data_IF_662679130527
#
_entry.id   IF_662679130527
#
_cell.length_a   1.000
_cell.length_b   1.000
_cell.length_c   1.000
_cell.angle_alpha   90.00
_cell.angle_beta   90.00
_cell.angle_gamma   90.00
#
_symmetry.space_group_name_H-M   'P 1'
#
loop_
_entity.id
_entity.type
_entity.pdbx_description
1 polymer ?
#
# COMPACT_ATOMS: atom_id res chain seq x y z
N UNK A 1 -18.86 12.74 40.85
CA UNK A 1 -18.64 11.16 40.77
C UNK A 1 -17.75 10.95 39.65
N UNK A 2 -16.52 10.24 39.87
CA UNK A 2 -15.81 9.95 38.70
C UNK A 2 -16.07 9.13 38.21
N UNK A 3 -16.74 9.11 36.63
CA UNK A 3 -17.07 8.17 35.51
C UNK A 3 -15.52 7.10 35.94
N UNK A 4 -15.48 6.23 35.74
CA UNK A 4 -14.30 5.13 35.81
C UNK A 4 -14.29 4.62 34.32
N UNK A 5 -13.37 5.35 33.28
CA UNK A 5 -12.92 4.69 32.46
C UNK A 5 -12.39 3.62 32.20
N UNK A 6 -13.56 2.43 31.73
CA UNK A 6 -13.01 1.11 31.74
C UNK A 6 -11.80 0.61 30.85
N UNK A 7 -11.08 0.74 31.36
CA UNK A 7 -9.34 0.35 30.43
C UNK A 7 -10.06 -1.23 29.66
N UNK A 8 -9.62 -0.47 28.02
CA UNK A 8 -10.17 -1.51 26.81
C UNK A 8 -9.33 -3.39 27.47
N UNK A 9 -9.76 -4.04 27.81
CA UNK A 9 -8.92 -5.41 27.84
C UNK A 9 -8.72 -5.76 26.44
N UNK A 10 -7.10 -5.93 27.13
CA UNK A 10 -6.10 -6.85 25.84
C UNK A 10 -6.82 -7.83 25.24
N UNK A 11 -7.01 -8.24 23.78
CA UNK A 11 -7.28 -9.50 23.79
C UNK A 11 -6.13 -10.65 23.81
N UNK A 12 -6.53 -11.64 23.54
CA UNK A 12 -5.66 -12.74 23.72
C UNK A 12 -5.04 -12.87 22.78
N UNK A 13 -5.34 -12.41 21.07
CA UNK A 13 -4.72 -12.51 20.48
C UNK A 13 -4.13 -11.50 19.56
N UNK A 14 -4.19 -10.52 20.47
CA UNK A 14 -2.74 -9.14 20.33
C UNK A 14 -1.42 -9.51 20.19
N UNK A 15 -0.63 -9.26 18.88
CA UNK A 15 0.84 -8.96 18.48
C UNK A 15 1.76 -8.26 19.84
N UNK A 16 2.50 -9.10 20.49
CA UNK A 16 3.76 -8.29 20.80
C UNK A 16 4.28 -7.50 19.86
N UNK A 17 5.49 -6.52 19.99
CA UNK A 17 5.97 -5.45 19.00
C UNK A 17 6.64 -6.24 18.35
N UNK A 18 7.85 -7.65 18.94
CA UNK A 18 8.58 -8.25 18.07
C UNK A 18 7.96 -9.01 17.09
N UNK A 19 7.02 -9.97 17.31
CA UNK A 19 5.50 -10.67 16.58
C UNK A 19 5.36 -9.71 15.23
N UNK A 20 4.94 -8.54 15.85
CA UNK A 20 4.40 -7.72 14.44
C UNK A 20 5.51 -7.47 13.83
N UNK A 21 6.66 -6.94 14.45
CA UNK A 21 7.64 -6.27 13.35
C UNK A 21 8.35 -7.07 12.85
N UNK A 22 8.56 -8.58 13.03
CA UNK A 22 8.88 -9.43 12.08
C UNK A 22 7.81 -9.56 11.24
N UNK A 23 6.37 -10.03 11.40
CA UNK A 23 5.63 -10.01 10.07
C UNK A 23 5.15 -9.39 9.54
N UNK A 24 5.20 -7.81 9.56
CA UNK A 24 5.29 -6.55 8.73
C UNK A 24 6.42 -6.56 8.12
N UNK A 25 8.01 -7.25 8.40
CA UNK A 25 9.21 -6.80 7.42
C UNK A 25 8.68 -8.40 6.36
N UNK A 26 8.27 -9.48 6.65
CA UNK A 26 7.74 -10.90 5.71
C UNK A 26 6.37 -10.30 4.63
N UNK A 27 5.46 -9.24 5.72
CA UNK A 27 4.50 -8.61 4.75
C UNK A 27 5.04 -7.58 3.68
N UNK A 28 6.36 -6.53 4.22
CA UNK A 28 6.78 -5.56 2.94
C UNK A 28 7.65 -6.14 1.82
N UNK A 29 8.50 -7.68 2.40
CA UNK A 29 9.31 -8.36 1.12
C UNK A 29 8.31 -9.05 0.42
N UNK A 30 7.36 -9.47 0.64
CA UNK A 30 6.20 -10.43 0.11
C UNK A 30 5.35 -9.45 -0.66
N UNK A 31 5.37 -8.27 -0.93
CA UNK A 31 4.74 -6.94 -1.43
C UNK A 31 5.24 -6.21 -2.53
N UNK A 32 5.73 -6.57 -3.44
CA UNK A 32 6.63 -6.12 -4.58
C UNK A 32 5.37 -5.14 -5.34
N UNK A 33 4.19 -5.72 -5.22
CA UNK A 33 3.38 -4.88 -6.22
C UNK A 33 2.37 -5.00 -5.25
N UNK A 34 1.19 -3.72 -5.60
CA UNK A 34 -0.10 -3.57 -5.10
C UNK A 34 -1.10 -4.62 -5.51
N UNK A 35 -0.93 -5.53 -6.48
CA UNK A 35 -1.11 -7.46 -6.56
C UNK A 35 -1.05 -7.96 -5.63
N UNK A 36 0.58 -7.92 -5.49
CA UNK A 36 0.99 -9.18 -4.50
C UNK A 36 0.84 -8.85 -2.70
N UNK A 37 0.70 -7.37 -2.42
CA UNK A 37 0.24 -6.94 -1.39
C UNK A 37 -1.23 -7.06 -0.98
N UNK A 38 -2.35 -7.41 -2.03
CA UNK A 38 -3.49 -7.65 -1.74
C UNK A 38 -3.69 -9.45 -1.93
N UNK A 39 -2.76 -10.05 -2.74
CA UNK A 39 -2.58 -11.20 -2.75
C UNK A 39 -2.29 -12.20 -1.29
N UNK A 40 -1.31 -11.46 -0.71
CA UNK A 40 -0.85 -11.23 0.88
C UNK A 40 -1.98 -11.51 1.39
N UNK A 41 -2.57 -10.18 1.55
CA UNK A 41 -3.89 -9.58 2.29
C UNK A 41 -4.66 -11.03 2.35
N UNK A 42 -5.28 -11.52 1.10
CA UNK A 42 -5.80 -12.26 1.19
C UNK A 42 -5.63 -13.58 1.24
N UNK A 43 -4.43 -13.80 1.55
CA UNK A 43 -4.16 -15.34 2.21
C UNK A 43 -4.20 -15.19 3.12
N UNK A 44 -3.81 -14.43 4.26
CA UNK A 44 -4.38 -13.83 5.21
C UNK A 44 -5.65 -13.75 5.87
N UNK A 45 -6.41 -13.28 5.00
CA UNK A 45 -7.77 -13.13 5.80
C UNK A 45 -8.57 -14.93 5.48
N UNK A 46 -8.28 -15.60 4.17
CA UNK A 46 -8.50 -17.54 4.39
C UNK A 46 -8.19 -17.86 5.15
N UNK A 47 -7.09 -17.92 5.94
CA UNK A 47 -6.64 -18.64 6.61
C UNK A 47 -7.04 -18.07 8.38
N UNK A 48 -8.07 -16.85 8.54
CA UNK A 48 -9.02 -16.40 9.16
C UNK A 48 -10.00 -16.62 9.04
N UNK A 49 -10.62 -17.97 8.04
CA UNK A 49 -11.67 -18.23 7.75
C UNK A 49 -12.84 -16.45 6.81
N UNK A 50 -12.11 -15.77 6.64
CA UNK A 50 -13.11 -15.26 5.70
C UNK A 50 -13.25 -15.44 4.26
N UNK A 51 -14.52 -15.19 4.13
CA UNK A 51 -15.00 -15.90 2.20
C UNK A 51 -14.81 -14.56 1.82
N UNK A 52 -14.55 -14.99 -0.01
CA UNK A 52 -14.70 -14.38 -0.63
C UNK A 52 -16.29 -13.60 -1.15
N UNK A 53 -16.36 -12.49 -0.93
CA UNK A 53 -17.44 -11.86 -2.05
C UNK A 53 -17.15 -11.86 -3.40
N UNK A 54 -18.01 -12.18 -4.57
CA UNK A 54 -17.62 -11.51 -6.40
C UNK A 54 -19.03 -10.43 -6.13
N UNK A 55 -18.32 -9.06 -6.46
CA UNK A 55 -19.28 -7.76 -6.89
C UNK A 55 -20.22 -8.01 -7.85
N UNK A 56 -20.14 -8.97 -8.75
CA UNK A 56 -21.42 -9.66 -10.03
C UNK A 56 -22.67 -10.41 -8.92
N UNK A 57 -21.95 -11.02 -7.84
CA UNK A 57 -23.01 -11.63 -7.18
C UNK A 57 -23.63 -11.13 -6.39
N UNK A 58 -25.23 -11.46 -5.97
CA UNK A 58 -25.63 -11.14 -4.82
C UNK A 58 -25.30 -11.54 -3.68
N UNK A 59 -25.38 -10.51 -2.45
CA UNK A 59 -24.39 -11.15 -1.13
C UNK A 59 -25.25 -11.46 -0.08
N UNK A 60 -25.39 -12.76 0.49
CA UNK A 60 -25.81 -12.84 2.02
C UNK A 60 -24.87 -12.56 2.97
N UNK A 61 -24.81 -11.34 3.52
CA UNK A 61 -23.95 -10.81 5.04
C UNK A 61 -25.18 -11.32 5.74
N UNK A 62 -24.15 -12.06 6.62
CA UNK A 62 -24.90 -12.86 8.08
C UNK A 62 -24.08 -11.85 9.02
N UNK A 63 -25.08 -11.57 10.42
CA UNK A 63 -24.32 -11.04 11.48
C UNK A 63 -23.19 -12.02 12.00
N UNK A 64 -21.71 -10.85 12.59
CA UNK A 64 -20.59 -11.93 12.84
C UNK A 64 -19.87 -12.26 11.58
N UNK A 65 -20.59 -12.16 10.31
CA UNK A 65 -19.74 -12.87 9.21
C UNK A 65 -18.56 -12.03 8.59
N UNK A 66 -17.74 -13.20 8.02
CA UNK A 66 -16.02 -12.60 7.79
C UNK A 66 -16.01 -12.71 6.14
N UNK A 67 -15.92 -11.33 5.95
CA UNK A 67 -15.97 -11.51 3.85
C UNK A 67 -14.94 -10.40 3.76
N UNK A 68 -14.60 -10.82 2.45
CA UNK A 68 -13.39 -9.79 1.53
C UNK A 68 -14.20 -9.57 0.09
N UNK A 69 -13.65 -8.62 -0.37
CA UNK A 69 -14.18 -8.39 -1.98
C UNK A 69 -12.90 -7.62 -2.29
N UNK A 70 -12.34 -8.16 -3.41
CA UNK A 70 -11.11 -7.48 -4.38
C UNK A 70 -11.54 -6.63 -5.75
N UNK A 71 -11.16 -5.72 -6.24
CA UNK A 71 -11.43 -5.14 -7.11
C UNK A 71 -9.70 -5.10 -7.89
N UNK A 72 -9.47 -5.46 -8.93
CA UNK A 72 -8.85 -5.00 -10.08
C UNK A 72 -7.27 -6.31 -9.82
N UNK A 73 -7.40 -7.07 -8.92
CA UNK A 73 -6.20 -7.69 -7.95
C UNK A 73 -5.63 -6.78 -6.82
N UNK A 74 -6.03 -5.31 -7.07
CA UNK A 74 -5.40 -3.72 -6.08
C UNK A 74 -5.90 -3.32 -5.29
N UNK A 75 -6.87 -3.78 -4.92
CA UNK A 75 -7.68 -3.16 -3.84
C UNK A 75 -8.00 -4.21 -3.42
N UNK A 76 -8.83 -3.93 -1.90
CA UNK A 76 -9.59 -5.02 -1.02
C UNK A 76 -10.32 -4.31 -0.13
N UNK A 77 -11.67 -4.56 0.25
CA UNK A 77 -12.54 -4.45 1.00
C UNK A 77 -12.88 -5.44 1.65
N UNK A 78 -12.54 -5.33 3.24
CA UNK A 78 -12.10 -6.79 4.08
C UNK A 78 -13.16 -6.00 5.39
N UNK A 79 -13.80 -7.10 5.70
CA UNK A 79 -15.04 -6.69 6.89
C UNK A 79 -15.29 -8.12 7.81
N UNK A 80 -16.02 -7.37 9.11
CA UNK A 80 -16.69 -8.65 9.83
C UNK A 80 -17.99 -7.18 10.26
N UNK A 81 -18.95 -8.46 10.12
CA UNK A 81 -20.55 -7.83 10.21
C UNK A 81 -20.75 -7.80 11.43
N UNK A 82 -21.30 -6.63 11.88
CA UNK A 82 -21.95 -6.57 13.30
C UNK A 82 -23.22 -7.08 13.32
N UNK A 83 -23.40 -7.15 14.74
CA UNK A 83 -24.24 -8.24 15.51
C UNK A 83 -25.77 -7.64 15.03
N UNK A 84 -25.59 -5.97 14.82
CA UNK A 84 -26.89 -4.79 14.45
C UNK A 84 -26.18 -4.50 12.88
N UNK A 85 -27.34 -4.13 12.51
CA UNK A 85 -27.30 -3.53 10.87
C UNK A 85 -26.68 -2.12 11.18
N UNK A 86 -26.02 -1.59 10.00
CA UNK A 86 -24.94 -0.77 9.94
C UNK A 86 -25.80 0.60 10.28
N UNK A 87 -26.82 0.80 9.66
CA UNK A 87 -27.77 1.99 10.08
C UNK A 87 -27.71 2.00 11.76
N UNK A 88 -27.48 1.14 12.28
CA UNK A 88 -28.03 1.27 13.54
C UNK A 88 -26.87 1.53 14.44
N UNK A 89 -25.58 0.66 14.27
CA UNK A 89 -24.51 0.56 15.01
C UNK A 89 -23.32 1.06 14.21
N UNK A 90 -23.10 1.62 12.68
CA UNK A 90 -22.37 2.24 12.18
C UNK A 90 -20.61 1.33 11.47
N UNK A 91 -20.11 1.78 11.27
CA UNK A 91 -19.16 0.93 10.89
C UNK A 91 -17.96 1.66 11.38
N UNK A 92 -16.62 0.72 11.40
CA UNK A 92 -15.52 1.27 12.09
C UNK A 92 -14.72 0.47 11.00
N UNK A 93 -14.07 1.75 10.64
CA UNK A 93 -13.28 1.51 9.26
C UNK A 93 -11.73 2.00 9.36
N UNK A 94 -10.68 0.91 9.00
CA UNK A 94 -9.36 1.49 8.77
C UNK A 94 -9.28 1.35 7.26
N UNK A 95 -8.32 2.55 7.13
CA UNK A 95 -7.83 2.71 5.33
C UNK A 95 -6.63 2.90 4.95
N UNK A 96 -5.68 2.56 3.90
CA UNK A 96 -4.78 2.17 3.60
C UNK A 96 -4.69 2.35 2.10
N UNK A 97 -3.43 2.62 1.15
CA UNK A 97 -3.13 2.05 0.14
C UNK A 97 -2.40 1.38 -0.36
N UNK A 98 -2.28 0.48 -1.32
CA UNK A 98 -1.31 -0.58 -1.87
C UNK A 98 -0.31 -0.70 -2.72
N UNK A 99 -0.26 0.73 -3.16
CA UNK A 99 0.68 1.59 -4.61
C UNK A 99 0.98 2.25 -3.25
N UNK A 100 2.84 2.32 -4.26
CA UNK A 100 3.98 2.98 -4.15
C UNK A 100 4.95 3.55 -5.42
N UNK A 101 5.56 4.59 -5.19
CA UNK A 101 5.80 4.90 -5.79
C UNK A 101 7.23 4.03 -6.84
N UNK A 102 7.02 3.87 -7.89
CA UNK A 102 8.32 2.55 -8.39
C UNK A 102 8.32 3.00 -9.86
N UNK A 103 9.49 2.47 -10.64
CA UNK A 103 9.35 2.75 -12.14
C UNK A 103 8.63 1.68 -12.98
N UNK A 104 7.67 1.45 -13.54
CA UNK A 104 7.05 0.53 -14.14
C UNK A 104 7.26 0.64 -15.84
N UNK A 105 7.31 -0.94 -16.06
CA UNK A 105 7.60 -1.35 -17.49
C UNK A 105 7.03 -0.68 -18.78
N UNK A 106 7.04 -0.15 -19.66
CA UNK A 106 6.32 0.41 -20.89
C UNK A 106 5.72 -1.09 -21.43
N UNK A 107 4.74 -0.56 -22.50
CA UNK A 107 4.25 -1.91 -23.22
C UNK A 107 5.02 -2.21 -24.28
N UNK A 108 6.04 -2.01 -24.68
CA UNK A 108 7.14 -2.19 -25.59
C UNK A 108 8.43 -1.93 -24.97
N UNK A 109 8.74 -3.25 -23.59
CA UNK A 109 10.17 -2.85 -22.65
C UNK A 109 11.26 -3.40 -23.21
N UNK A 110 11.54 -3.49 -24.13
CA UNK A 110 12.68 -3.96 -24.88
C UNK A 110 13.30 -2.49 -25.42
N UNK A 111 14.72 -2.59 -25.20
CA UNK A 111 15.23 -1.64 -26.18
C UNK A 111 16.70 -1.87 -26.58
N UNK A 112 17.36 -1.90 -27.51
CA UNK A 112 18.59 -1.77 -27.64
C UNK A 112 19.05 -0.57 -27.99
N UNK A 113 20.53 -0.09 -27.33
CA UNK A 113 20.95 0.88 -27.45
C UNK A 113 22.69 0.62 -27.06
N UNK A 114 23.32 1.01 -27.84
CA UNK A 114 24.94 0.91 -27.72
C UNK A 114 25.26 -0.45 -27.70
N UNK A 115 25.11 -1.42 -28.05
CA UNK A 115 25.34 -2.87 -27.98
C UNK A 115 24.64 -3.53 -26.09
N UNK A 116 23.88 -2.73 -25.29
CA UNK A 116 23.32 -2.92 -24.21
C UNK A 116 21.63 -3.60 -24.57
N UNK A 117 21.42 -4.29 -24.02
CA UNK A 117 19.70 -4.61 -24.19
C UNK A 117 19.01 -3.63 -22.66
N UNK A 118 18.19 -2.81 -22.93
CA UNK A 118 17.72 -1.99 -21.49
C UNK A 118 15.78 -1.93 -21.72
N UNK A 119 15.84 -1.57 -20.08
CA UNK A 119 14.13 -1.58 -20.37
C UNK A 119 13.87 -0.63 -20.54
N UNK A 120 12.94 -0.34 -21.27
CA UNK A 120 12.17 1.12 -21.07
C UNK A 120 10.87 0.97 -19.97
N UNK A 121 11.29 2.36 -19.10
CA UNK A 121 10.41 2.53 -18.21
C UNK A 121 9.94 3.64 -17.73
N UNK A 122 8.50 3.91 -17.23
CA UNK A 122 8.21 5.17 -17.17
C UNK A 122 7.89 5.69 -15.44
N UNK A 123 8.58 6.56 -14.90
CA UNK A 123 7.70 6.75 -13.24
C UNK A 123 6.61 6.97 -13.03
N UNK A 124 6.07 6.18 -11.88
CA UNK A 124 4.85 5.79 -11.19
C UNK A 124 4.93 6.73 -10.16
N UNK A 125 4.18 7.42 -9.49
CA UNK A 125 4.02 8.16 -8.66
C UNK A 125 5.18 9.51 -8.72
N UNK A 126 5.10 9.94 -7.32
CA UNK A 126 6.63 10.81 -6.94
C UNK A 126 7.71 10.64 -6.78
N UNK A 127 7.96 9.45 -7.56
CA UNK A 127 9.43 8.79 -6.99
C UNK A 127 10.49 9.37 -6.93
N UNK A 128 11.60 9.40 -5.69
CA UNK A 128 12.84 10.16 -5.35
C UNK A 128 13.44 9.25 -6.45
N UNK A 129 14.38 9.84 -7.54
CA UNK A 129 14.65 8.98 -9.02
C UNK A 129 16.53 8.87 -8.21
N UNK A 130 17.22 9.59 -7.63
CA UNK A 130 18.29 9.53 -7.46
C UNK A 130 18.42 8.16 -6.92
N UNK A 131 18.22 7.55 -5.79
CA UNK A 131 18.53 6.24 -4.78
C UNK A 131 17.95 4.97 -5.93
N UNK A 132 17.68 5.15 -7.00
CA UNK A 132 17.50 4.06 -8.16
C UNK A 132 18.59 3.65 -8.73
N UNK A 133 19.82 4.41 -8.64
CA UNK A 133 20.77 4.27 -9.40
C UNK A 133 21.64 2.94 -8.42
N UNK A 134 22.27 2.26 -9.19
CA UNK A 134 23.09 1.16 -8.81
C UNK A 134 22.85 0.33 -7.59
N UNK A 135 21.17 -0.15 -7.49
CA UNK A 135 20.53 -0.74 -7.48
C UNK A 135 20.45 -2.17 -8.06
N UNK A 136 20.37 -3.15 -7.17
CA UNK A 136 20.35 -4.63 -8.12
C UNK A 136 18.46 -5.04 -7.98
N UNK A 137 18.04 -4.60 -9.01
CA UNK A 137 16.71 -4.11 -9.12
C UNK A 137 16.14 -5.42 -9.94
N UNK A 138 14.91 -6.20 -9.66
CA UNK A 138 14.39 -7.21 -9.91
C UNK A 138 12.87 -6.93 -10.34
N UNK A 139 12.18 -7.64 -10.97
CA UNK A 139 10.30 -7.57 -11.84
C UNK A 139 9.65 -7.90 -11.04
N UNK A 140 8.59 -7.50 -10.46
CA UNK A 140 6.77 -8.21 -10.22
C UNK A 140 5.97 -7.30 -11.01
N UNK A 141 4.94 -8.21 -10.82
CA UNK A 141 3.01 -7.62 -11.49
C UNK A 141 2.58 -8.62 -11.68
N UNK A 142 1.60 -8.38 -12.56
CA UNK A 142 0.26 -8.93 -12.95
C UNK A 142 0.78 -9.61 -14.21
N UNK A 143 0.35 -10.76 -15.07
CA UNK A 143 0.28 -10.78 -16.93
C UNK A 143 -0.66 -11.70 -16.82
N UNK A 144 -1.74 -11.07 -18.13
CA UNK A 144 -2.12 -11.11 -18.31
C UNK A 144 -2.69 -12.04 -19.31
N UNK A 145 -2.93 -13.14 -19.32
CA UNK A 145 -2.69 -14.99 -20.34
C UNK A 145 -4.34 -15.28 -20.75
N UNK A 146 -4.25 -15.49 -22.16
CA UNK A 146 -5.34 -16.07 -22.51
C UNK A 146 -5.03 -17.95 -21.87
N UNK A 147 -6.09 -18.36 -21.63
CA UNK A 147 -7.04 -19.98 -21.27
C UNK A 147 -6.73 -20.74 -22.79
N UNK A 148 -7.01 -22.17 -22.13
CA UNK A 148 -6.73 -22.99 -23.52
C UNK A 148 -8.55 -22.82 -24.24
N UNK A 149 -9.14 -22.61 -23.25
CA UNK A 149 -11.03 -22.65 -23.58
C UNK A 149 -10.87 -21.37 -23.79
N UNK A 150 -9.80 -19.82 -23.82
CA UNK A 150 -10.33 -18.49 -24.63
C UNK A 150 -10.35 -17.79 -23.85
N UNK A 151 -10.79 -18.19 -22.30
CA UNK A 151 -11.04 -17.58 -21.03
C UNK A 151 -9.90 -16.89 -20.91
N UNK A 152 -10.01 -15.36 -20.43
CA UNK A 152 -8.76 -14.35 -19.76
C UNK A 152 -8.59 -14.98 -18.18
N UNK A 153 -7.08 -14.78 -17.95
CA UNK A 153 -6.73 -15.19 -16.52
C UNK A 153 -5.40 -14.28 -15.95
N UNK A 154 -5.35 -13.94 -14.85
CA UNK A 154 -4.42 -12.90 -14.22
C UNK A 154 -3.24 -13.62 -13.72
N UNK A 155 -1.72 -14.23 -14.47
CA UNK A 155 -0.73 -14.33 -13.08
C UNK A 155 -0.17 -13.47 -12.50
N UNK A 156 -0.10 -13.84 -11.21
CA UNK A 156 1.27 -13.05 -10.48
C UNK A 156 2.43 -13.40 -10.87
N UNK A 157 3.47 -12.78 -10.99
CA UNK A 157 4.80 -12.43 -11.17
C UNK A 157 6.04 -11.92 -10.55
N UNK A 158 6.65 -12.70 -9.57
CA UNK A 158 7.80 -11.77 -9.09
C UNK A 158 8.77 -13.03 -9.43
N UNK A 159 10.17 -12.63 -10.20
CA UNK A 159 11.49 -12.62 -10.76
C UNK A 159 12.16 -13.13 -9.30
N UNK A 160 12.19 -12.09 -8.19
CA UNK A 160 12.79 -12.60 -6.94
C UNK A 160 14.42 -12.36 -6.97
N UNK A 161 14.82 -12.39 -8.24
CA UNK A 161 16.82 -12.44 -8.37
C UNK A 161 16.99 -11.14 -8.99
N UNK A 162 17.98 -10.53 -8.88
CA UNK A 162 18.18 -9.26 -9.79
C UNK A 162 18.05 -9.44 -11.03
N UNK A 163 18.14 -8.39 -11.97
CA UNK A 163 17.69 -8.96 -13.39
C UNK A 163 17.82 -7.60 -14.14
N UNK A 164 18.20 -6.37 -13.48
CA UNK A 164 18.34 -4.67 -14.06
C UNK A 164 19.27 -3.81 -13.19
N UNK A 165 19.74 -3.22 -13.67
CA UNK A 165 20.76 -1.69 -12.95
C UNK A 165 20.87 -0.78 -13.50
N UNK A 166 20.48 0.48 -12.87
CA UNK A 166 20.45 2.02 -13.40
C UNK A 166 22.38 1.87 -13.02
N UNK A 167 23.01 2.13 -13.99
CA UNK A 167 24.63 2.34 -13.67
C UNK A 167 24.30 3.78 -13.34
N UNK A 168 24.95 4.50 -12.79
CA UNK A 168 25.55 5.66 -12.35
C UNK A 168 26.89 6.12 -13.35
N UNK A 169 26.59 7.33 -13.65
CA UNK A 169 28.06 7.66 -14.69
C UNK A 169 29.27 7.97 -13.93
N UNK A 170 29.71 7.44 -14.46
CA UNK A 170 31.14 7.39 -13.29
C UNK A 170 31.64 9.53 -12.93
N UNK A 171 31.94 9.64 -11.80
CA UNK A 171 32.57 10.81 -11.58
C UNK A 171 33.06 11.93 -12.44
N UNK A 172 34.09 11.15 -13.29
CA UNK A 172 34.92 11.79 -14.46
C UNK A 172 34.55 12.11 -15.81
N UNK A 173 33.28 11.59 -15.51
CA UNK A 173 31.96 11.98 -17.30
C UNK A 173 31.40 12.88 -16.75
N UNK A 174 30.80 12.88 -15.16
CA UNK A 174 29.51 13.78 -14.37
C UNK A 174 30.31 14.75 -13.25
N UNK A 175 31.26 15.13 -13.31
CA UNK A 175 31.66 16.08 -12.53
C UNK A 175 30.65 16.87 -11.86
N UNK A 176 29.71 17.07 -12.38
CA UNK A 176 28.85 17.84 -11.08
C UNK A 176 27.30 17.10 -10.93
N UNK A 177 27.67 15.73 -11.25
CA UNK A 177 27.07 14.68 -9.87
C UNK A 177 26.54 15.14 -8.25
N UNK A 178 27.63 15.37 -7.68
CA UNK A 178 27.35 16.30 -6.50
C UNK A 178 26.75 17.37 -6.43
N UNK A 179 26.50 18.33 -7.46
CA UNK A 179 26.15 19.38 -7.34
C UNK A 179 24.94 20.13 -7.63
N UNK A 180 24.17 19.10 -7.89
CA UNK A 180 22.56 19.33 -8.37
C UNK A 180 22.27 18.52 -9.60
N UNK A 181 22.88 17.58 -9.75
CA UNK A 181 22.38 16.95 -11.11
C UNK A 181 20.82 16.65 -11.15
N UNK A 182 20.38 16.94 -12.37
CA UNK A 182 19.03 17.24 -12.71
C UNK A 182 19.29 15.83 -13.57
N UNK A 183 17.98 14.97 -12.92
CA UNK A 183 17.36 13.34 -13.78
C UNK A 183 16.60 13.48 -14.84
N UNK A 184 17.17 13.07 -15.95
CA UNK A 184 15.73 13.30 -17.49
C UNK A 184 15.27 11.75 -17.24
N UNK A 185 14.10 11.49 -16.79
CA UNK A 185 13.60 9.87 -16.57
C UNK A 185 13.47 9.42 -18.01
N UNK A 186 13.70 9.98 -18.89
CA UNK A 186 13.78 8.98 -20.40
C UNK A 186 14.62 8.21 -20.90
N UNK A 187 15.76 9.10 -20.58
CA UNK A 187 17.07 9.18 -21.11
C UNK A 187 17.97 8.55 -19.98
N UNK A 188 17.86 8.39 -18.82
CA UNK A 188 19.22 8.75 -17.67
C UNK A 188 18.27 7.28 -16.99
N UNK A 189 16.95 6.91 -16.60
CA UNK A 189 16.65 5.91 -16.26
C UNK A 189 16.28 4.23 -16.91
N UNK A 190 16.36 4.16 -17.65
CA UNK A 190 16.76 2.95 -18.61
C UNK A 190 17.75 2.05 -18.42
N UNK A 191 17.20 1.04 -17.15
CA UNK A 191 17.76 0.00 -16.66
C UNK A 191 18.57 -0.69 -17.51
N UNK A 192 20.05 -1.11 -17.54
CA UNK A 192 20.77 -2.51 -18.07
C UNK A 192 20.32 -3.83 -17.98
N UNK A 193 19.85 -4.65 -18.54
CA UNK A 193 19.70 -5.84 -18.61
C UNK A 193 20.69 -7.06 -19.07
N UNK A 194 21.31 -6.98 -19.98
CA UNK A 194 22.45 -7.53 -20.36
C UNK A 194 22.90 -7.16 -21.77
N UNK A 195 23.78 -7.36 -22.54
CA UNK A 195 24.30 -7.03 -23.43
C UNK A 195 23.90 -7.51 -24.67
N UNK A 196 23.26 -6.50 -25.87
CA UNK A 196 22.70 -7.54 -27.15
C UNK A 196 23.89 -7.55 -27.48
N UNK A 197 23.64 -9.55 -27.31
CA UNK A 197 24.40 -10.40 -28.66
C UNK A 197 23.69 -10.27 -29.61
N UNK A 198 24.34 -10.00 -30.64
CA UNK A 198 24.40 -10.08 -32.01
C UNK A 198 24.56 -11.37 -32.15
N UNK A 199 24.03 -12.27 -32.44
CA UNK A 199 24.36 -13.90 -33.44
C UNK A 199 25.60 -14.17 -33.71
N UNK A 200 25.61 -12.76 -35.47
CA UNK A 200 26.55 -12.57 -35.93
C UNK A 200 27.55 -13.48 -35.56
N UNK A 201 28.12 -12.50 -33.91
CA UNK A 201 29.34 -12.87 -33.55
C UNK A 201 29.75 -14.00 -33.21
N UNK A 202 28.66 -14.88 -32.96
CA UNK A 202 29.04 -16.62 -32.21
C UNK A 202 29.30 -17.67 -33.00
N UNK A 203 29.14 -17.46 -34.39
CA UNK A 203 29.55 -18.69 -35.54
C UNK A 203 28.49 -19.58 -35.59
N UNK A 204 26.85 -19.37 -35.36
CA UNK A 204 26.03 -20.40 -35.35
C UNK A 204 25.34 -19.39 -36.40
N UNK A 205 25.60 -20.07 -37.82
CA UNK A 205 25.46 -19.80 -39.28
C UNK A 205 23.65 -20.62 -39.28
N UNK A 206 22.95 -19.87 -38.31
CA UNK A 206 21.49 -20.35 -39.06
C UNK A 206 20.95 -19.26 -39.44
N UNK A 207 20.29 -19.29 -40.55
CA UNK A 207 19.73 -17.58 -41.42
C UNK A 207 18.19 -17.60 -40.55
N UNK A 208 18.32 -17.90 -39.40
CA UNK A 208 16.81 -17.50 -39.26
C UNK A 208 16.59 -16.17 -38.70
N UNK A 209 15.22 -15.23 -39.30
CA UNK A 209 15.41 -13.72 -38.89
C UNK A 209 15.54 -13.53 -37.22
N UNK A 210 15.94 -12.92 -36.39
CA UNK A 210 15.91 -12.59 -35.22
C UNK A 210 14.25 -12.26 -34.47
N UNK A 211 13.69 -12.73 -33.71
CA UNK A 211 12.50 -12.35 -33.43
C UNK A 211 12.14 -10.73 -32.88
N UNK A 212 10.82 -10.57 -33.32
CA UNK A 212 10.80 -9.08 -32.53
C UNK A 212 10.81 -8.67 -30.96
N UNK A 213 11.80 -7.85 -30.77
CA UNK A 213 12.01 -7.33 -28.96
C UNK A 213 10.66 -7.62 -28.02
N UNK A 214 9.54 -7.48 -28.79
CA UNK A 214 8.35 -7.96 -27.86
C UNK A 214 8.09 -8.79 -27.84
N UNK A 215 8.22 -10.32 -28.93
CA UNK A 215 8.15 -11.66 -28.73
C UNK A 215 8.80 -12.72 -27.78
N UNK A 216 10.41 -11.40 -28.03
CA UNK A 216 11.48 -11.69 -26.71
C UNK A 216 11.15 -11.67 -25.31
N UNK A 217 10.52 -10.46 -25.41
CA UNK A 217 9.85 -10.63 -23.89
C UNK A 217 8.95 -11.41 -23.26
N UNK A 218 7.75 -11.64 -24.22
CA UNK A 218 6.92 -12.59 -23.88
C UNK A 218 7.54 -13.69 -23.82
N UNK A 219 8.51 -14.20 -24.83
CA UNK A 219 9.29 -15.71 -24.27
C UNK A 219 10.34 -15.62 -22.77
N UNK A 220 10.19 -14.01 -22.51
CA UNK A 220 11.28 -14.16 -20.96
C UNK A 220 9.76 -14.10 -19.80
N UNK A 221 8.58 -13.97 -20.15
CA UNK A 221 7.22 -13.73 -19.06
C UNK A 221 6.74 -15.47 -19.36
N UNK A 222 7.45 -16.11 -20.08
CA UNK A 222 6.76 -17.16 -20.08
C UNK A 222 8.35 -18.27 -19.38
N UNK A 223 9.00 -17.74 -19.50
CA UNK A 223 10.23 -18.60 -17.99
C UNK A 223 9.97 -18.27 -17.07
N UNK A 224 9.75 -17.03 -16.95
CA UNK A 224 9.21 -16.58 -15.49
C UNK A 224 8.26 -17.06 -14.77
N UNK A 225 7.55 -17.46 -15.13
CA UNK A 225 5.63 -17.82 -15.10
C UNK A 225 6.17 -19.00 -14.74
N UNK A 226 6.72 -19.69 -15.44
CA UNK A 226 7.28 -21.39 -15.11
C UNK A 226 6.15 -21.99 -15.83
N UNK A 227 6.07 -23.26 -15.23
CA UNK A 227 4.76 -23.77 -15.56
C UNK A 227 3.49 -24.28 -14.75
N UNK A 228 2.13 -23.92 -15.50
CA UNK A 228 1.07 -23.87 -15.22
C UNK A 228 0.86 -25.40 -14.22
N UNK A 229 0.32 -24.68 -12.80
CA UNK A 229 0.44 -25.70 -11.80
C UNK A 229 -0.60 -26.90 -11.75
N UNK A 230 -1.72 -26.56 -13.04
CA UNK A 230 -2.76 -27.42 -12.75
C UNK A 230 -2.64 -28.55 -14.05
N UNK A 231 -1.60 -27.56 -15.28
CA UNK A 231 -1.49 -28.72 -16.53
C UNK A 231 -0.12 -28.96 -16.77
N UNK A 232 0.38 -28.75 -15.62
CA UNK A 232 2.07 -28.96 -15.98
C UNK A 232 2.82 -28.29 -17.42
N UNK A 233 1.93 -27.69 -18.18
CA UNK A 233 2.41 -27.10 -19.39
C UNK A 233 3.11 -25.69 -19.20
N UNK A 234 3.96 -25.14 -19.78
CA UNK A 234 4.40 -23.61 -20.34
C UNK A 234 3.50 -23.09 -20.85
N UNK A 235 3.54 -22.01 -20.78
CA UNK A 235 2.12 -20.94 -21.62
C UNK A 235 3.17 -20.68 -22.93
N UNK A 236 2.60 -20.28 -24.12
CA UNK A 236 3.34 -20.04 -25.03
C UNK A 236 3.31 -18.66 -25.47
N UNK A 237 4.30 -17.91 -25.78
CA UNK A 237 4.29 -16.19 -25.38
C UNK A 237 3.30 -15.41 -26.59
N UNK A 238 2.54 -16.03 -27.46
CA UNK A 238 1.11 -15.84 -27.75
C UNK A 238 -0.19 -16.10 -26.97
N UNK A 239 -0.18 -16.83 -25.64
CA UNK A 239 -0.91 -16.69 -24.97
C UNK A 239 -0.64 -15.55 -23.75
N UNK A 240 0.30 -15.24 -23.60
CA UNK A 240 0.69 -13.61 -22.94
C UNK A 240 -0.21 -12.34 -23.75
N UNK A 241 -1.24 -11.68 -23.16
CA UNK A 241 -1.92 -10.70 -24.17
C UNK A 241 -1.53 -9.36 -23.76
N UNK A 242 -0.91 -8.84 -22.13
CA UNK A 242 -1.15 -7.39 -21.46
C UNK A 242 0.04 -8.25 -20.33
N UNK A 243 0.49 -7.10 -19.26
CA UNK A 243 1.27 -7.28 -18.48
C UNK A 243 1.12 -6.09 -17.57
N UNK A 244 1.18 -5.75 -15.78
CA UNK A 244 1.24 -4.08 -15.72
C UNK A 244 2.88 -5.11 -14.47
N UNK A 245 4.02 -4.35 -15.31
CA UNK A 245 5.01 -5.10 -14.36
C UNK A 245 6.12 -3.74 -13.46
N UNK A 246 6.31 -4.00 -11.91
CA UNK A 246 7.01 -2.90 -11.74
C UNK A 246 8.92 -3.64 -11.48
N UNK A 247 9.85 -2.59 -11.45
CA UNK A 247 10.96 -2.51 -11.08
C UNK A 247 10.40 -2.14 -9.40
N UNK A 248 11.67 -3.07 -9.02
CA UNK A 248 11.96 -3.10 -7.34
C UNK A 248 13.04 -3.64 -6.94
N UNK A 249 13.47 -3.01 -5.82
CA UNK A 249 15.04 -3.36 -5.13
C UNK A 249 14.99 -4.97 -4.23
N UNK A 250 16.15 -5.53 -4.47
CA UNK A 250 15.89 -7.14 -3.87
C UNK A 250 16.56 -7.20 -2.78
N UNK A 251 16.87 -5.80 -2.38
CA UNK A 251 17.22 -5.95 -0.67
C UNK A 251 16.02 -5.50 0.09
N UNK A 252 16.05 -6.38 0.59
CA UNK A 252 15.07 -7.26 1.85
C UNK A 252 14.95 -5.92 3.19
N UNK A 253 13.58 -6.06 3.84
CA UNK A 253 13.32 -5.37 4.81
C UNK A 253 13.86 -5.68 6.24
N UNK A 254 14.61 -5.18 6.50
CA UNK A 254 15.28 -5.23 7.90
C UNK A 254 14.99 -3.89 8.88
N UNK A 255 15.48 -4.71 10.26
CA UNK A 255 15.64 -3.84 11.33
C UNK A 255 17.21 -2.89 10.94
N UNK A 256 17.39 -1.55 11.33
CA UNK A 256 18.87 -0.91 11.34
C UNK A 256 19.04 0.26 12.59
N UNK A 257 19.95 0.18 12.20
CA UNK A 257 20.24 1.32 13.63
C UNK A 257 21.35 0.83 14.80
N UNK A 258 21.69 1.09 15.44
CA UNK A 258 22.87 0.49 16.73
C UNK A 258 21.87 -0.33 17.25
N UNK A 259 20.60 -0.15 17.69
CA UNK A 259 20.03 -0.89 18.19
C UNK A 259 18.86 -1.36 17.66
N UNK A 260 18.62 -1.61 16.28
CA UNK A 260 17.57 -2.33 15.78
C UNK A 260 16.22 -0.79 15.91
N UNK A 261 16.37 0.19 15.71
CA UNK A 261 15.14 0.70 16.17
C UNK A 261 14.69 1.42 15.36
N UNK A 262 15.10 0.98 13.93
CA UNK A 262 14.45 1.36 12.73
C UNK A 262 13.96 0.41 11.97
N UNK A 263 13.16 0.39 10.83
CA UNK A 263 12.36 -0.60 9.99
C UNK A 263 13.05 -0.13 8.41
N UNK A 264 13.83 -0.36 7.92
CA UNK A 264 14.59 0.23 6.84
C UNK A 264 13.92 -0.71 5.49
N UNK A 265 12.98 -0.36 4.34
CA UNK A 265 12.24 -0.93 3.34
C UNK A 265 12.29 -0.18 2.48
N UNK A 266 11.77 -0.92 1.29
CA UNK A 266 11.26 0.24 0.14
C UNK A 266 9.45 -0.23 0.25
N UNK A 267 8.64 0.88 0.30
CA UNK A 267 7.32 0.42 0.07
C UNK A 267 6.18 0.54 1.59
N UNK A 268 7.60 1.05 2.33
CA UNK A 268 6.78 1.41 3.92
C UNK A 268 5.92 2.34 3.28
N UNK A 269 5.68 3.34 2.78
CA UNK A 269 4.52 3.78 2.35
C UNK A 269 4.05 3.32 1.20
N UNK A 270 2.72 2.83 1.33
CA UNK A 270 2.17 2.78 2.43
C UNK A 270 1.64 0.86 3.25
N UNK A 271 2.44 0.42 2.52
CA UNK A 271 2.11 -1.25 2.79
C UNK A 271 2.70 -1.25 4.86
N UNK A 272 3.27 -0.46 5.38
CA UNK A 272 3.00 -0.44 6.68
C UNK A 272 1.76 0.01 7.01
N UNK A 273 1.26 0.74 6.90
CA UNK A 273 -0.44 0.85 6.98
C UNK A 273 -1.33 0.04 7.01
N UNK A 274 -1.32 -0.59 5.52
CA UNK A 274 -1.60 -2.24 4.93
C UNK A 274 -1.86 -2.80 6.21
N UNK A 275 -0.29 -3.78 6.52
CA UNK A 275 -0.32 -4.94 7.44
C UNK A 275 -0.93 -4.35 8.95
N UNK A 276 -0.79 -3.02 9.10
CA UNK A 276 -1.69 -2.50 10.81
C UNK A 276 -3.20 -2.82 10.53
N UNK A 277 -3.47 -2.13 9.11
CA UNK A 277 -4.94 -2.40 9.64
C UNK A 277 -5.80 -4.42 9.31
N UNK A 278 -4.40 -4.66 8.32
CA UNK A 278 -4.65 -6.42 8.09
C UNK A 278 -5.07 -6.66 9.31
N UNK A 279 -3.89 -6.78 10.67
CA UNK A 279 -3.47 -7.31 11.53
C UNK A 279 -4.57 -6.79 13.09
N UNK A 280 -5.22 -5.26 12.66
CA UNK A 280 -6.03 -5.11 13.67
C UNK A 280 -7.50 -5.71 13.19
N UNK A 281 -7.91 -5.93 12.17
CA UNK A 281 -8.99 -6.96 11.33
C UNK A 281 -8.84 -8.26 12.12
N UNK A 282 -7.81 -8.85 11.49
CA UNK A 282 -7.44 -10.34 12.26
C UNK A 282 -7.55 -10.64 13.38
N UNK A 283 -7.29 -9.57 14.54
CA UNK A 283 -7.01 -9.69 15.89
C UNK A 283 -8.59 -10.07 16.45
N UNK A 284 -9.55 -8.84 15.85
CA UNK A 284 -10.90 -8.67 16.10
C UNK A 284 -11.89 -10.30 15.61
N UNK A 285 -10.96 -10.80 14.72
CA UNK A 285 -12.15 -12.13 13.86
C UNK A 285 -13.11 -13.06 14.83
N UNK A 286 -12.65 -13.17 16.06
CA UNK A 286 -13.52 -14.19 17.03
C UNK A 286 -14.36 -13.04 17.86
N UNK A 287 -14.32 -11.86 17.68
CA UNK A 287 -15.26 -11.14 18.90
C UNK A 287 -16.95 -10.57 17.97
N UNK A 288 -17.38 -10.85 18.85
CA UNK A 288 -18.70 -10.44 18.15
C UNK A 288 -18.96 -8.86 18.73
N UNK A 289 -19.16 -8.03 17.57
CA UNK A 289 -19.37 -6.16 18.34
C UNK A 289 -20.74 -6.29 17.54
N UNK A 290 -21.42 -5.61 18.43
CA UNK A 290 -22.99 -4.40 17.82
C UNK A 290 -22.50 -3.80 16.16
N UNK A 291 -21.35 -3.25 16.08
CA UNK A 291 -21.20 -2.26 14.34
C UNK A 291 -19.79 -3.11 13.80
N UNK A 292 -20.04 -3.14 12.48
CA UNK A 292 -19.24 -3.63 10.92
C UNK A 292 -18.01 -3.20 11.77
N UNK A 293 -16.86 -4.26 11.79
CA UNK A 293 -14.91 -3.58 11.34
C UNK A 293 -14.88 -3.84 9.70
N UNK A 294 -14.15 -2.63 9.36
CA UNK A 294 -13.78 -3.45 8.00
C UNK A 294 -12.73 -2.20 8.21
N UNK A 295 -11.96 -3.20 6.73
CA UNK A 295 -10.46 -2.61 6.18
C UNK A 295 -10.84 -2.31 4.91
N UNK A 296 -10.05 -0.98 4.12
CA UNK A 296 -9.75 -0.89 2.68
C UNK A 296 -8.66 -0.43 2.49
N UNK A 297 -8.21 -1.36 1.62
CA UNK A 297 -7.05 -1.54 0.99
C UNK A 297 -6.84 -0.72 -0.46
N UNK A 298 -6.80 0.68 -0.60
CA UNK A 298 -7.21 1.33 -2.08
C UNK A 298 -5.79 1.03 -3.21
N UNK A 299 -5.91 0.86 -4.35
CA UNK A 299 -4.81 1.05 -4.88
C UNK A 299 -4.54 3.08 -6.07
N UNK A 300 -3.61 2.97 -6.37
CA UNK A 300 -3.91 4.21 -7.46
C UNK A 300 -3.25 5.79 -6.74
N UNK A 301 -3.35 5.68 -5.43
CA UNK A 301 -3.42 6.88 -4.00
C UNK A 301 -2.17 7.74 -4.79
N UNK A 302 -1.15 7.29 -5.10
CA UNK A 302 0.32 7.84 -5.38
C UNK A 302 0.06 8.75 -6.44
N UNK A 303 -0.56 8.42 -7.64
CA UNK A 303 -1.00 8.71 -8.72
C UNK A 303 -2.10 9.79 -8.94
N UNK A 304 -2.90 9.80 -7.54
CA UNK A 304 -3.97 11.12 -7.55
C UNK A 304 -5.80 10.03 -7.35
N UNK A 305 -5.61 8.65 -6.99
CA UNK A 305 -6.60 8.26 -6.66
C UNK A 305 -7.97 7.77 -7.99
N UNK A 306 -7.78 8.50 -9.01
CA UNK A 306 -8.80 8.43 -10.28
C UNK A 306 -8.80 7.46 -11.02
N UNK A 307 -9.38 6.34 -10.31
CA UNK A 307 -9.63 4.79 -10.98
C UNK A 307 -10.53 4.41 -10.21
N UNK A 308 -10.92 3.07 -11.13
CA UNK A 308 -11.54 2.31 -10.20
C UNK A 308 -11.50 1.53 -9.16
N UNK A 309 -10.04 1.34 -8.56
CA UNK A 309 -9.66 0.68 -7.71
C UNK A 309 -9.07 1.80 -6.79
N UNK A 310 -8.84 3.05 -6.87
CA UNK A 310 -8.20 3.90 -6.08
C UNK A 310 -9.39 4.87 -5.32
N UNK A 311 -9.22 5.46 -4.59
CA UNK A 311 -10.38 6.01 -3.20
C UNK A 311 -11.60 6.84 -3.87
N UNK A 312 -11.16 7.74 -5.15
CA UNK A 312 -12.20 8.21 -5.86
C UNK A 312 -12.90 7.53 -6.61
N UNK A 313 -12.41 5.95 -6.80
CA UNK A 313 -13.74 4.93 -7.79
C UNK A 313 -14.86 4.72 -6.68
N UNK A 314 -15.87 4.02 -7.03
CA UNK A 314 -17.05 3.60 -5.91
C UNK A 314 -16.65 2.57 -5.44
N UNK A 315 -15.15 1.86 -4.87
CA UNK A 315 -15.33 0.36 -5.01
C UNK A 315 -16.01 0.53 -3.20
N UNK A 316 -15.24 1.27 -2.31
CA UNK A 316 -15.75 1.60 -1.19
C UNK A 316 -17.50 1.73 -0.90
N UNK A 317 -17.87 2.85 -1.63
CA UNK A 317 -19.03 3.11 -1.73
C UNK A 317 -20.32 1.72 -2.17
N UNK A 318 -19.83 1.19 -3.22
CA UNK A 318 -20.60 0.12 -3.39
C UNK A 318 -21.01 -0.79 -2.55
N UNK A 319 -19.74 -1.21 -1.66
CA UNK A 319 -19.70 -2.21 -0.63
C UNK A 319 -20.47 -1.74 0.30
N UNK A 320 -20.31 -0.62 0.86
CA UNK A 320 -21.46 -0.03 1.95
C UNK A 320 -22.84 0.18 1.84
N UNK A 321 -23.33 0.85 -0.14
CA UNK A 321 -24.43 0.71 0.01
C UNK A 321 -25.21 -0.67 0.43
N UNK A 322 -24.68 -1.55 -0.37
CA UNK A 322 -24.79 -3.50 -0.04
C UNK A 322 -24.87 -3.51 1.46
N UNK A 323 -24.36 -3.26 2.17
CA UNK A 323 -24.52 -3.64 3.56
C UNK A 323 -25.40 -2.94 4.23
N UNK A 324 -25.70 -1.15 3.65
CA UNK A 324 -27.33 -0.87 4.03
C UNK A 324 -27.90 -0.74 3.41
N UNK A 325 -28.96 -1.35 2.15
CA UNK A 325 -29.57 -1.62 2.07
C UNK A 325 -30.14 -0.78 1.15
N UNK A 326 -30.38 0.72 1.43
CA UNK A 326 -30.93 1.78 1.36
C UNK A 326 -30.90 2.79 0.94
N UNK A 327 -30.82 4.02 0.82
CA UNK A 327 -30.32 5.45 0.97
C UNK A 327 -30.57 6.20 1.93
N UNK A 328 -31.28 5.88 2.79
CA UNK A 328 -31.85 6.04 4.04
C UNK A 328 -30.58 5.54 5.23
N UNK A 329 -30.84 4.03 5.11
CA UNK A 329 -30.45 3.31 5.97
C UNK A 329 -28.69 3.65 5.85
N UNK A 330 -28.27 4.07 4.50
CA UNK A 330 -26.94 4.42 4.04
C UNK A 330 -26.52 5.70 4.82
N UNK A 331 -27.44 6.73 4.82
CA UNK A 331 -27.38 7.73 5.66
C UNK A 331 -27.26 7.83 6.81
N UNK A 332 -27.88 6.98 7.75
CA UNK A 332 -27.63 7.04 9.14
C UNK A 332 -26.58 6.35 9.79
N UNK A 333 -26.23 5.02 8.42
CA UNK A 333 -24.88 4.29 8.94
C UNK A 333 -23.37 5.45 8.52
N UNK A 334 -23.45 6.30 7.75
CA UNK A 334 -22.41 6.91 7.47
C UNK A 334 -22.29 7.58 8.65
N UNK A 335 -23.44 8.58 9.40
CA UNK A 335 -23.79 9.52 10.38
C UNK A 335 -22.95 8.99 11.43
N UNK A 336 -22.86 7.45 12.23
CA UNK A 336 -22.97 6.91 12.66
C UNK A 336 -21.24 6.13 12.93
N UNK A 337 -20.69 6.62 11.89
CA UNK A 337 -19.37 5.49 11.15
C UNK A 337 -18.26 6.38 11.80
N UNK A 338 -16.98 6.03 11.79
CA UNK A 338 -15.24 6.59 11.82
C UNK A 338 -14.11 6.00 11.39
N UNK A 339 -13.81 6.56 10.24
CA UNK A 339 -12.88 6.26 9.78
C UNK A 339 -11.37 6.90 9.88
N UNK A 340 -10.32 5.84 10.56
CA UNK A 340 -8.67 6.27 10.57
C UNK A 340 -8.42 5.88 9.04
N UNK A 341 -8.05 7.17 8.60
CA UNK A 341 -7.16 6.64 7.13
C UNK A 341 -5.68 6.97 7.58
N UNK A 342 -5.07 6.36 7.56
CA UNK A 342 -3.67 5.50 7.86
C UNK A 342 -2.98 5.95 6.67
N UNK A 343 -2.00 6.43 6.88
CA UNK A 343 -0.89 7.15 5.88
C UNK A 343 0.43 7.76 6.27
N UNK A 344 1.30 7.21 5.49
CA UNK A 344 3.03 7.17 6.55
C UNK A 344 2.62 9.18 6.46
N UNK A 345 3.59 9.56 7.67
CA UNK A 345 3.95 11.30 7.93
C UNK A 345 5.46 11.20 7.73
N UNK A 346 5.88 12.87 7.67
CA UNK A 346 7.28 13.42 7.94
C UNK A 346 8.01 12.99 9.01
N UNK A 347 8.93 12.45 9.28
CA UNK A 347 8.98 12.86 10.70
C UNK A 347 10.19 14.08 10.67
N UNK A 348 10.86 14.09 11.70
CA UNK A 348 11.72 16.30 11.51
C UNK A 348 13.06 14.77 11.39
N UNK A 349 13.59 15.70 9.74
CA UNK A 349 15.22 15.18 9.39
C UNK A 349 15.98 15.86 10.28
N UNK A 350 17.20 15.36 10.58
CA UNK A 350 17.97 15.66 11.57
C UNK A 350 18.98 16.83 10.72
N UNK A 351 19.17 16.18 9.30
CA UNK A 351 19.85 17.09 8.49
C UNK A 351 18.71 17.94 8.10
N UNK A 352 17.82 18.33 7.87
CA UNK A 352 16.63 19.47 7.06
C UNK A 352 16.00 19.75 8.06
N UNK A 353 15.90 20.16 9.16
CA UNK A 353 14.90 20.33 10.33
C UNK A 353 14.55 21.73 9.74
N UNK A 354 15.19 22.78 8.92
CA UNK A 354 14.27 23.80 8.31
C UNK A 354 13.36 23.69 7.69
N UNK A 355 13.07 22.38 7.28
CA UNK A 355 12.42 22.28 6.18
C UNK A 355 10.63 21.83 6.86
N UNK A 356 10.95 21.86 7.98
CA UNK A 356 9.25 21.56 8.88
C UNK A 356 9.08 22.43 9.90
N UNK A 357 7.86 22.64 10.41
CA UNK A 357 7.04 23.52 11.49
C UNK A 357 7.48 22.99 12.80
N UNK A 358 8.09 23.93 13.44
CA UNK A 358 9.03 23.61 14.52
C UNK A 358 8.55 23.49 15.28
N UNK A 359 6.73 23.67 15.72
CA UNK A 359 5.40 22.86 16.88
C UNK A 359 5.20 22.00 16.70
N UNK A 360 4.90 21.40 15.12
CA UNK A 360 4.58 20.15 14.75
C UNK A 360 5.36 19.56 14.01
N UNK A 361 6.65 19.00 14.49
CA UNK A 361 7.64 18.18 13.95
C UNK A 361 7.57 16.58 14.54
N UNK A 362 6.75 15.60 13.99
CA UNK A 362 7.10 14.06 14.64
C UNK A 362 8.80 13.69 14.78
N UNK A 363 8.66 13.25 15.76
CA UNK A 363 9.85 12.46 16.17
C UNK A 363 9.61 10.51 15.55
N UNK A 364 10.51 10.02 15.04
CA UNK A 364 10.42 8.59 14.93
C UNK A 364 10.57 7.80 16.23
N UNK A 365 9.65 6.81 16.52
CA UNK A 365 9.71 6.11 17.50
C UNK A 365 8.73 7.00 19.13
N UNK A 366 8.46 7.95 18.72
CA UNK A 366 7.65 8.85 19.83
C UNK A 366 5.66 8.78 19.38
N UNK A 367 5.32 7.71 19.07
CA UNK A 367 4.25 7.37 18.41
C UNK A 367 3.56 7.70 16.89
N UNK A 368 2.72 7.53 16.69
CA UNK A 368 1.71 7.96 15.10
C UNK A 368 1.53 9.56 15.63
N UNK A 369 1.55 10.00 14.43
CA UNK A 369 1.34 11.33 14.19
C UNK A 369 -0.07 12.23 13.54
N UNK A 370 -0.77 12.22 14.02
CA UNK A 370 -1.97 13.25 13.72
C UNK A 370 -2.34 14.12 12.17
N UNK A 371 -2.46 14.38 11.25
CA UNK A 371 -2.43 15.11 10.64
C UNK A 371 -3.49 15.82 10.02
N UNK A 372 -2.83 17.33 10.13
CA UNK A 372 -3.80 18.21 10.54
C UNK A 372 -3.31 19.53 8.93
N UNK A 373 -4.44 19.86 8.56
CA UNK A 373 -4.26 20.98 7.30
C UNK A 373 -5.58 21.70 7.37
N UNK A 374 -5.55 23.33 7.52
CA UNK A 374 -6.17 24.27 7.46
C UNK A 374 -7.14 24.10 5.82
N UNK A 375 -6.65 23.42 4.79
CA UNK A 375 -7.00 23.82 3.55
C UNK A 375 -7.89 22.58 3.54
N UNK A 376 -7.88 21.38 4.40
CA UNK A 376 -8.43 20.00 4.31
C UNK A 376 -7.79 19.30 3.14
N UNK A 377 -6.59 19.18 3.29
CA UNK A 377 -5.52 18.09 2.41
C UNK A 377 -5.60 17.14 3.22
N UNK A 378 -5.88 16.92 4.29
CA UNK A 378 -6.03 15.99 5.54
C UNK A 378 -7.44 16.32 5.45
N UNK A 379 -8.28 14.87 6.10
CA UNK A 379 -9.66 14.98 6.65
C UNK A 379 -10.06 15.09 8.41
N UNK A 380 -8.72 15.45 9.13
CA UNK A 380 -8.88 15.98 10.58
C UNK A 380 -9.89 16.83 10.68
N UNK A 381 -10.62 16.86 11.40
CA UNK A 381 -11.54 18.26 12.13
C UNK A 381 -11.04 17.96 13.92
N UNK A 382 -11.08 19.06 14.35
CA UNK A 382 -11.30 18.82 15.99
C UNK A 382 -12.25 17.64 16.69
N UNK A 383 -13.25 17.96 16.08
CA UNK A 383 -13.73 16.13 16.72
C UNK A 383 -12.98 15.24 16.50
N UNK A 384 -12.59 15.17 15.36
CA UNK A 384 -12.43 13.71 15.04
C UNK A 384 -10.61 13.56 15.44
N UNK A 385 -10.06 15.04 15.76
CA UNK A 385 -8.92 14.86 16.52
C UNK A 385 -8.70 14.10 18.11
N UNK A 386 -10.06 15.07 18.62
CA UNK A 386 -10.65 14.40 20.01
C UNK A 386 -11.19 13.14 20.18
N UNK A 387 -11.57 12.72 19.05
CA UNK A 387 -11.87 11.11 19.23
C UNK A 387 -10.84 10.25 19.68
N UNK A 388 -9.71 10.49 18.50
CA UNK A 388 -9.10 9.75 18.36
C UNK A 388 -7.68 10.07 19.58
N UNK A 389 -7.64 11.31 20.08
CA UNK A 389 -7.16 11.49 21.42
C UNK A 389 -7.71 10.62 22.15
N UNK A 390 -8.68 10.57 22.48
CA UNK A 390 -9.26 9.96 23.39
C UNK A 390 -9.14 8.15 23.41
N UNK A 391 -9.60 7.48 22.04
CA UNK A 391 -8.81 6.31 21.72
C UNK A 391 -7.43 6.21 22.08
N UNK A 392 -6.52 6.75 21.28
CA UNK A 392 -5.26 6.50 22.36
C UNK A 392 -4.95 6.70 23.16
N UNK A 393 -5.71 7.80 24.44
CA UNK A 393 -5.27 7.59 25.61
C UNK A 393 -6.23 6.02 26.36
N UNK A 394 -7.31 5.36 26.10
CA UNK A 394 -7.53 4.39 26.45
C UNK A 394 -6.85 3.25 26.11
N UNK A 395 -6.07 3.07 24.86
CA UNK A 395 -4.73 2.35 24.33
C UNK A 395 -3.13 2.35 25.14
N UNK A 396 -3.44 3.10 25.97
CA UNK A 396 -1.77 3.76 26.10
C UNK A 396 -1.07 4.00 24.98
N UNK A 397 -1.43 4.62 23.85
CA UNK A 397 -0.86 4.95 22.52
C UNK A 397 -0.47 6.40 22.64
N UNK A 398 0.78 7.14 22.65
CA UNK A 398 1.37 8.25 22.45
C UNK A 398 1.25 8.72 21.01
N UNK A 399 0.65 9.81 20.80
CA UNK A 399 0.08 10.74 19.50
C UNK A 399 0.85 12.19 19.76
N UNK A 400 1.55 12.08 18.29
CA UNK A 400 2.23 13.68 18.03
C UNK A 400 0.87 14.29 16.94
N UNK A 401 1.95 15.19 16.38
CA UNK A 401 0.78 16.28 15.56
C UNK A 401 1.71 16.60 14.83
N UNK A 402 1.20 16.37 13.08
CA UNK A 402 2.16 16.95 12.01
C UNK A 402 0.91 18.10 11.42
N UNK A 403 2.00 18.88 10.88
CA UNK A 403 1.11 20.13 10.26
C UNK A 403 2.55 20.45 9.04
N UNK A 404 2.16 20.88 7.94
CA UNK A 404 2.99 20.84 7.01
C UNK A 404 3.22 22.53 6.90
N UNK A 405 4.89 22.67 6.82
CA UNK A 405 5.16 24.38 6.71
C UNK A 405 4.42 25.32 6.00
N UNK A 406 3.95 26.23 6.47
CA UNK A 406 2.67 27.22 5.55
C UNK A 406 3.19 27.84 4.29
N UNK A 407 4.36 27.80 4.04
CA UNK A 407 5.33 28.50 2.69
C UNK A 407 5.82 27.16 1.84
N UNK A 408 5.27 25.51 2.81
CA UNK A 408 5.52 24.45 1.52
C UNK A 408 4.01 24.12 1.30
N UNK A 409 4.12 23.20 0.31
CA UNK A 409 2.70 22.39 -0.22
C UNK A 409 2.79 21.28 0.58
N UNK A 410 1.08 21.26 1.38
CA UNK A 410 0.68 19.86 1.53
C UNK A 410 0.39 18.61 0.74
N UNK A 411 1.10 17.56 0.88
CA UNK A 411 0.17 16.62 0.29
C UNK A 411 -1.01 16.28 0.74
N UNK A 412 -2.02 15.07 -0.16
CA UNK A 412 -3.16 14.31 0.13
C UNK A 412 -3.08 13.03 0.67
N UNK A 413 -3.84 12.53 0.83
CA UNK A 413 -4.61 11.29 1.31
C UNK A 413 -5.56 10.37 0.55
N UNK A 414 -5.60 9.22 1.08
CA UNK A 414 -7.27 8.48 0.64
C UNK A 414 -8.28 9.51 1.47
N UNK A 415 -8.05 9.61 2.57
CA UNK A 415 -8.73 10.38 3.92
C UNK A 415 -9.63 11.43 3.32
N UNK A 416 -9.09 12.39 2.62
CA UNK A 416 -10.26 13.27 2.26
C UNK A 416 -10.89 13.66 1.16
N UNK A 417 -10.85 12.35 0.36
CA UNK A 417 -11.34 11.77 -0.91
C UNK A 417 -12.41 10.99 -0.67
N UNK A 418 -12.33 10.12 0.34
CA UNK A 418 -12.98 9.37 0.77
C UNK A 418 -14.22 9.60 1.90
N UNK A 419 -13.82 11.08 3.08
CA UNK A 419 -14.45 11.56 3.66
C UNK A 419 -15.73 12.44 2.63
N UNK A 420 -15.30 13.05 1.83
CA UNK A 420 -15.99 14.23 0.90
C UNK A 420 -16.85 13.59 0.19
N UNK A 421 -16.40 11.95 -0.26
CA UNK A 421 -17.59 11.20 -1.31
C UNK A 421 -18.45 10.59 -0.07
N UNK A 422 -17.66 9.95 0.99
CA UNK A 422 -19.00 9.10 1.45
C UNK A 422 -19.52 9.58 2.75
N UNK A 423 -19.73 11.11 3.25
CA UNK A 423 -19.91 11.95 4.36
C UNK A 423 -18.97 10.88 5.86
N UNK A 424 -18.16 10.13 5.39
CA UNK A 424 -17.59 9.96 6.83
C UNK A 424 -16.78 11.03 7.54
N UNK A 425 -16.95 10.71 8.97
CA UNK A 425 -16.20 11.45 9.95
C UNK A 425 -15.02 10.48 10.09
N UNK A 426 -13.94 11.69 9.25
CA UNK A 426 -12.70 10.99 9.67
C UNK A 426 -11.24 11.44 10.21
N UNK A 427 -10.53 10.70 10.23
CA UNK A 427 -8.68 11.69 10.79
C UNK A 427 -7.80 11.52 10.02
N UNK A 428 -6.78 12.08 9.76
CA UNK A 428 -5.55 11.18 8.69
C UNK A 428 -4.43 10.54 10.43
N UNK A 429 -4.08 9.77 10.19
CA UNK A 429 -3.08 9.67 11.07
C UNK A 429 -1.95 8.31 10.43
N UNK A 430 -0.33 9.07 10.89
CA UNK A 430 0.24 8.18 10.34
C UNK A 430 1.59 8.08 10.80
N UNK A 431 2.42 6.87 10.88
CA UNK A 431 3.62 6.97 11.17
C UNK A 431 4.99 7.56 10.76
N UNK A 432 5.66 8.63 11.20
CA UNK A 432 6.77 9.45 10.79
C UNK A 432 7.49 8.62 10.19
N UNK A 433 8.10 9.21 8.74
CA UNK A 433 8.96 8.54 8.20
C UNK A 433 9.91 9.53 7.66
N UNK A 434 11.33 8.69 7.28
CA UNK A 434 12.01 9.36 6.36
C UNK A 434 11.95 8.75 5.13
N UNK A 435 12.27 9.94 4.22
CA UNK A 435 13.06 9.39 2.93
C UNK A 435 11.73 8.30 1.67
N UNK A 436 10.42 9.49 2.07
CA UNK A 436 9.45 9.05 1.83
C UNK A 436 9.35 9.13 0.16
N UNK A 437 8.61 7.88 -0.61
CA UNK A 437 9.10 8.00 -1.90
C UNK A 437 10.58 7.85 -2.61
N UNK A 438 11.27 6.81 -2.01
CA UNK A 438 12.65 6.31 -1.99
C UNK A 438 12.14 5.30 -2.09
N UNK A 439 13.30 4.84 -2.88
CA UNK A 439 13.51 3.24 -3.00
C UNK A 439 13.79 2.55 -2.06
N UNK A 440 14.51 3.42 -1.10
CA UNK A 440 14.59 2.90 0.69
C UNK A 440 13.91 4.07 1.63
N UNK A 441 13.08 3.78 2.66
CA UNK A 441 12.64 4.39 2.95
C UNK A 441 12.69 3.99 4.97
N UNK A 442 12.68 4.69 5.57
CA UNK A 442 12.84 4.56 7.03
C UNK A 442 11.90 4.75 8.18
N UNK A 443 11.35 4.22 8.78
CA UNK A 443 10.22 4.17 9.60
C UNK A 443 10.81 3.67 11.18
N UNK A 444 10.24 4.19 12.41
CA UNK A 444 10.51 3.72 13.99
C UNK A 444 9.57 2.36 14.01
N UNK A 445 10.48 1.49 14.81
CA UNK A 445 10.20 -0.49 14.81
C UNK A 445 8.66 -0.10 16.08
N UNK A 446 8.74 1.00 16.66
CA UNK A 446 7.85 1.44 17.89
C UNK A 446 6.43 2.12 17.46
N UNK A 447 6.46 3.06 16.28
CA UNK A 447 5.12 3.60 15.69
C UNK A 447 4.50 2.32 15.00
N UNK A 448 4.85 1.65 14.13
CA UNK A 448 3.84 0.95 13.39
C UNK A 448 3.21 -0.35 14.31
N UNK A 449 3.82 -0.50 15.40
CA UNK A 449 3.05 -1.18 16.40
C UNK A 449 2.19 -0.48 17.47
N UNK A 450 2.60 0.76 17.53
CA UNK A 450 1.79 1.83 17.95
C UNK A 450 0.18 1.89 17.41
N UNK A 451 0.27 2.56 16.22
CA UNK A 451 -0.65 2.25 15.18
C UNK A 451 -1.40 1.38 15.37
N UNK A 452 -1.15 0.10 15.20
CA UNK A 452 -1.72 -1.08 15.15
C UNK A 452 -2.78 -1.31 16.68
N UNK A 453 -2.18 -0.75 17.88
CA UNK A 453 -2.34 -0.82 18.99
C UNK A 453 -3.97 0.33 18.86
N UNK A 454 -3.67 1.17 18.30
CA UNK A 454 -4.49 2.26 17.81
C UNK A 454 -6.00 2.16 17.37
N UNK A 455 -5.53 1.32 16.08
CA UNK A 455 -6.16 0.36 15.17
C UNK A 455 -7.30 -0.90 16.01
N UNK A 456 -6.88 -1.54 16.81
CA UNK A 456 -7.50 -2.45 18.11
C UNK A 456 -8.43 -1.28 18.71
N UNK A 457 -8.11 -0.57 18.94
CA UNK A 457 -8.96 0.60 19.86
C UNK A 457 -10.04 1.06 19.42
N UNK A 458 -9.71 1.54 17.63
CA UNK A 458 -11.12 2.00 16.83
C UNK A 458 -11.74 0.96 16.99
N UNK A 459 -11.64 -1.21 16.79
CA UNK A 459 -12.66 -1.91 16.55
C UNK A 459 -12.38 -2.10 17.83
N UNK A 460 -12.65 -1.29 18.52
CA UNK A 460 -12.81 -1.98 20.09
C UNK A 460 -14.01 -1.23 21.01
N UNK A 461 -14.09 0.21 20.42
CA UNK A 461 -15.21 1.50 20.70
C UNK A 461 -16.13 1.50 20.64
N UNK A 462 -17.47 0.69 21.58
CA UNK A 462 -18.88 0.57 21.09
C UNK A 462 -19.51 2.04 20.90
N UNK A 463 -19.25 3.40 21.27
CA UNK A 463 -19.37 4.63 20.96
C UNK A 463 -18.59 5.71 20.82
N UNK A 464 -19.16 6.19 19.63
CA UNK A 464 -18.07 7.72 18.92
C UNK A 464 -18.63 8.80 18.77
N UNK A 465 -20.08 8.86 19.92
CA UNK A 465 -20.57 10.04 19.86
C UNK A 465 -20.16 11.10 20.68
N UNK A 466 -19.99 12.48 19.56
CA UNK A 466 -19.79 13.33 20.33
C UNK A 466 -21.06 14.33 20.97
N UNK A 467 -21.41 14.65 21.88
CA UNK A 467 -22.56 15.55 22.29
C UNK A 467 -22.73 16.68 21.44
N UNK A 468 -23.51 17.24 20.32
CA UNK A 468 -23.78 18.68 19.89
C UNK A 468 -23.75 19.71 20.87
N UNK A 469 -23.17 20.48 20.90
CA UNK A 469 -23.07 21.95 21.59
C UNK A 469 -24.50 22.79 21.48
N UNK A 470 -25.47 22.03 20.73
CA UNK A 470 -26.70 22.61 20.38
C UNK A 470 -27.82 21.58 20.38
#
# INVERSE_FOLDING_TARGET
MRAGGAAIRYHAGMLNQDDFNTGLLAYLDASPTPFHAVASACSALKSAGFAELHEGACWDVKPGGRQYVIRNDSSIVAFIAGTEAPAEAGVRLIGAHTDSPNLRLKPNPLKKAHGYLQFAVEVYGGALLNPWFDRDLSIAGRVTVRQADGALSHRLINVGRPVATIPSLAIHLDREANNGRSINAQTMLPPVVSLAVDRETQGEASGGETAPLGHQFRQLLTEWLGRDEATGERLAPEQILDFELSLYDTQTARLVGLNGSFIASARIDNLLSCYVGLQALLAEADDAHRFTRMLVLNDHEEVGSGSTSGARGNFLESVLERLSGSSEAYGRMAARSFFLSTDNGHAIHPNFSDRHEPGHAPLINAGPALKVNSNQAYASSGETLAITRELAHRVDVPLQVFVTRSDLGCGSTIGPLTATRLGLRTVDVGVPTFAMHSIRELAGCNDAHQLYRLGLGLYAIPDIGVVPAC
#
